data_IF_441247310434
#
_entry.id   IF_441247310434
#
_cell.length_a   1.000
_cell.length_b   1.000
_cell.length_c   1.000
_cell.angle_alpha   90.00
_cell.angle_beta   90.00
_cell.angle_gamma   90.00
#
_symmetry.space_group_name_H-M   'P 1'
#
loop_
_entity.id
_entity.type
_entity.pdbx_description
1 polymer ?
#
# COMPACT_ATOMS: atom_id res chain seq x y z
N UNK A 1 28.69 89.13 -50.71
CA UNK A 1 28.46 87.92 -49.96
C UNK A 1 29.19 87.77 -49.19
N UNK A 2 29.36 87.99 -47.72
CA UNK A 2 30.44 87.10 -46.56
C UNK A 2 30.36 86.38 -45.77
N UNK A 3 30.67 85.30 -46.41
CA UNK A 3 30.73 84.35 -45.25
C UNK A 3 31.56 84.23 -43.41
N UNK A 4 30.67 84.55 -42.59
CA UNK A 4 31.59 84.57 -41.32
C UNK A 4 31.49 82.99 -40.76
N UNK A 5 33.20 83.23 -40.73
CA UNK A 5 33.32 81.92 -40.04
C UNK A 5 33.20 81.78 -38.52
N UNK A 6 32.36 81.05 -38.29
CA UNK A 6 32.09 80.59 -36.57
C UNK A 6 33.12 79.98 -36.04
N UNK A 7 34.52 80.28 -35.31
CA UNK A 7 35.02 79.55 -34.49
C UNK A 7 34.16 79.02 -33.56
N UNK A 8 34.36 77.31 -33.80
CA UNK A 8 33.87 76.55 -32.38
C UNK A 8 35.05 77.08 -31.02
N UNK A 9 34.59 77.57 -29.97
CA UNK A 9 35.38 77.46 -28.81
C UNK A 9 34.66 76.02 -28.41
N UNK A 10 35.71 75.41 -27.72
CA UNK A 10 35.86 74.45 -26.91
C UNK A 10 35.80 74.48 -25.36
N UNK A 11 34.51 74.65 -24.47
CA UNK A 11 34.45 75.39 -23.72
C UNK A 11 35.26 73.95 -22.48
N UNK A 12 36.11 74.33 -22.38
CA UNK A 12 36.62 73.08 -20.98
C UNK A 12 35.96 73.34 -19.41
N UNK A 13 34.97 72.63 -18.81
CA UNK A 13 34.72 72.64 -17.84
C UNK A 13 35.50 72.67 -16.92
N UNK A 14 35.15 73.43 -15.66
CA UNK A 14 35.71 73.48 -14.10
C UNK A 14 35.66 72.00 -13.48
N UNK A 15 36.77 72.23 -12.71
CA UNK A 15 36.54 70.75 -11.69
C UNK A 15 35.04 70.44 -11.02
N UNK A 16 34.52 71.42 -10.58
CA UNK A 16 33.32 71.74 -9.70
C UNK A 16 31.75 71.42 -10.94
N UNK A 17 31.98 72.01 -12.17
CA UNK A 17 31.31 71.49 -12.90
C UNK A 17 31.78 69.78 -13.90
N UNK A 18 32.53 69.53 -13.58
CA UNK A 18 33.51 67.85 -13.84
C UNK A 18 32.73 67.42 -12.50
N UNK A 19 33.12 67.41 -11.63
CA UNK A 19 31.88 66.91 -10.13
C UNK A 19 30.99 66.86 -10.46
N UNK A 20 30.01 67.87 -10.76
CA UNK A 20 28.38 67.71 -10.62
C UNK A 20 28.03 67.37 -11.70
N UNK A 21 28.77 66.70 -13.35
CA UNK A 21 28.60 66.10 -14.00
C UNK A 21 28.95 64.88 -14.11
N UNK A 22 30.14 64.29 -12.77
CA UNK A 22 29.98 62.81 -12.67
C UNK A 22 28.72 62.25 -11.84
N UNK A 23 28.35 63.49 -10.66
CA UNK A 23 27.51 63.15 -9.68
C UNK A 23 26.00 62.86 -10.74
N UNK A 24 25.22 64.18 -11.83
CA UNK A 24 24.46 63.63 -12.49
C UNK A 24 24.81 62.15 -13.03
N UNK A 25 25.76 61.68 -13.67
CA UNK A 25 26.12 60.29 -14.21
C UNK A 25 26.19 59.30 -13.02
N UNK A 26 26.02 59.57 -12.28
CA UNK A 26 26.52 59.02 -10.84
C UNK A 26 24.92 57.45 -10.77
N UNK A 27 25.37 56.54 -11.20
CA UNK A 27 24.19 55.59 -10.99
C UNK A 27 24.38 55.10 -9.63
N UNK A 28 22.77 55.41 -8.47
CA UNK A 28 22.95 54.58 -7.36
C UNK A 28 23.12 53.59 -7.23
N UNK A 29 23.45 52.96 -6.27
CA UNK A 29 22.47 51.15 -5.96
C UNK A 29 21.19 50.77 -6.21
N UNK A 30 20.35 52.20 -5.66
CA UNK A 30 19.01 51.69 -5.94
C UNK A 30 18.30 51.85 -7.31
N UNK A 31 19.45 52.16 -8.18
CA UNK A 31 19.08 52.05 -9.27
C UNK A 31 19.20 50.76 -10.12
N UNK A 32 20.15 50.26 -9.77
CA UNK A 32 20.62 49.31 -10.41
C UNK A 32 19.83 47.46 -9.36
N UNK A 33 19.77 47.86 -8.03
CA UNK A 33 19.47 47.19 -7.48
C UNK A 33 18.32 47.30 -6.24
N UNK A 34 16.91 48.01 -7.13
CA UNK A 34 15.92 48.46 -5.92
C UNK A 34 15.28 47.59 -4.91
N UNK A 35 14.73 47.85 -4.43
CA UNK A 35 14.27 47.31 -3.26
C UNK A 35 12.97 46.17 -3.92
N UNK A 36 13.70 44.92 -3.44
CA UNK A 36 12.78 43.47 -4.19
C UNK A 36 13.53 43.29 -5.12
N UNK A 37 14.68 43.45 -5.59
CA UNK A 37 15.11 42.65 -6.71
C UNK A 37 15.61 41.41 -5.90
N UNK A 38 15.90 40.51 -6.43
CA UNK A 38 17.34 39.25 -6.27
C UNK A 38 17.92 39.29 -7.00
N UNK A 39 19.41 38.58 -6.43
CA UNK A 39 20.67 38.96 -6.87
C UNK A 39 21.34 37.47 -6.89
N UNK A 40 22.31 36.48 -7.63
CA UNK A 40 22.97 35.85 -7.64
C UNK A 40 24.17 35.81 -7.49
N UNK A 41 24.75 35.45 -7.00
CA UNK A 41 26.65 35.23 -6.95
C UNK A 41 26.90 34.02 -7.10
N UNK A 42 27.84 33.99 -8.00
CA UNK A 42 28.72 32.88 -8.65
C UNK A 42 29.95 32.22 -7.09
N UNK A 43 30.03 33.57 -6.12
CA UNK A 43 31.11 33.27 -5.08
C UNK A 43 29.98 33.43 -3.99
N UNK A 44 30.61 33.40 -2.85
CA UNK A 44 30.57 32.94 -1.39
C UNK A 44 30.99 34.72 -0.95
N UNK A 45 29.69 35.44 -1.25
CA UNK A 45 29.86 36.97 -1.17
C UNK A 45 28.32 37.60 -0.56
N UNK A 46 28.70 38.33 0.90
CA UNK A 46 27.49 38.67 1.37
C UNK A 46 27.00 40.22 0.87
N UNK A 47 26.17 40.08 0.11
CA UNK A 47 25.49 41.64 -0.24
C UNK A 47 25.68 42.89 0.43
N UNK A 48 25.26 42.47 2.10
CA UNK A 48 25.35 43.60 2.78
C UNK A 48 26.53 43.83 3.07
N UNK A 49 27.92 43.31 2.99
CA UNK A 49 29.02 43.58 3.15
C UNK A 49 29.50 44.23 1.64
N UNK A 50 28.87 43.81 0.84
CA UNK A 50 29.36 44.45 -0.40
C UNK A 50 28.79 45.99 -0.84
N UNK A 51 27.42 46.17 -0.21
CA UNK A 51 26.63 47.25 -0.45
C UNK A 51 26.25 48.14 0.81
N UNK A 52 27.53 48.95 1.01
CA UNK A 52 26.90 49.44 2.53
C UNK A 52 25.90 50.25 2.45
N UNK A 53 25.01 50.04 3.77
CA UNK A 53 24.00 51.05 3.68
C UNK A 53 22.65 50.99 2.95
N UNK A 54 22.85 49.16 2.61
CA UNK A 54 21.52 48.69 2.02
C UNK A 54 21.29 47.09 3.38
N UNK A 55 20.20 46.76 2.86
CA UNK A 55 19.69 45.60 3.63
C UNK A 55 19.43 44.59 2.62
N UNK A 56 19.78 43.35 2.75
CA UNK A 56 19.46 41.99 2.02
C UNK A 56 19.46 40.71 2.80
N UNK A 57 18.48 40.26 2.94
CA UNK A 57 17.38 39.00 3.07
C UNK A 57 18.01 37.78 2.36
N UNK A 58 18.72 36.90 3.13
CA UNK A 58 19.17 35.33 2.04
C UNK A 58 17.65 34.27 1.78
N UNK A 59 17.55 33.85 0.85
CA UNK A 59 16.36 33.36 0.42
C UNK A 59 16.24 31.86 0.60
N UNK A 60 17.14 31.23 1.08
CA UNK A 60 17.16 30.02 1.75
C UNK A 60 18.14 29.19 0.66
N UNK A 61 18.22 27.99 1.55
CA UNK A 61 18.95 26.88 0.55
C UNK A 61 18.16 26.03 -0.22
N UNK A 62 18.51 25.56 -1.21
CA UNK A 62 17.88 23.90 -1.73
C UNK A 62 16.48 24.37 -2.44
N UNK A 63 16.33 24.97 -2.73
CA UNK A 63 15.19 26.05 -3.41
C UNK A 63 15.14 26.43 -4.96
N UNK A 64 14.20 25.74 -5.60
CA UNK A 64 14.17 26.28 -6.98
C UNK A 64 13.36 27.64 -6.98
N UNK A 65 13.47 28.24 -8.06
CA UNK A 65 12.67 29.56 -8.33
C UNK A 65 11.48 29.38 -9.28
N UNK A 66 10.51 29.55 -8.39
CA UNK A 66 8.96 29.89 -9.42
C UNK A 66 8.35 31.23 -9.44
N UNK A 67 7.56 31.22 -10.89
CA UNK A 67 6.88 32.24 -11.27
C UNK A 67 5.85 33.13 -10.02
N UNK A 68 5.55 33.86 -9.52
CA UNK A 68 4.95 34.61 -8.63
C UNK A 68 3.61 35.12 -9.43
N UNK A 69 2.18 34.87 -9.05
CA UNK A 69 1.52 35.75 -9.50
C UNK A 69 1.62 37.16 -9.49
N UNK A 70 0.93 37.59 -11.18
CA UNK A 70 1.44 39.19 -11.43
C UNK A 70 0.61 40.29 -10.67
N UNK A 71 -0.25 39.78 -9.44
CA UNK A 71 -1.22 40.50 -8.67
C UNK A 71 0.39 40.26 -7.17
N UNK A 72 1.41 39.88 -7.41
CA UNK A 72 2.35 40.00 -6.21
C UNK A 72 1.46 39.17 -5.12
N UNK A 73 0.45 38.43 -4.88
CA UNK A 73 -0.16 37.48 -3.81
C UNK A 73 0.88 36.52 -3.17
N UNK A 74 1.76 35.82 -3.55
CA UNK A 74 2.22 34.65 -3.80
C UNK A 74 3.79 34.55 -3.76
N UNK A 75 4.34 36.09 -3.86
CA UNK A 75 6.03 36.65 -3.82
C UNK A 75 6.42 35.94 -2.40
N UNK A 76 7.61 35.56 -2.81
CA UNK A 76 8.28 35.12 -1.32
C UNK A 76 7.65 33.51 -0.92
N UNK A 77 6.47 33.38 -1.00
CA UNK A 77 5.79 32.22 -0.76
C UNK A 77 6.82 30.63 -0.95
N UNK A 78 7.12 30.02 0.11
CA UNK A 78 7.31 29.07 -0.36
C UNK A 78 6.81 27.52 -0.38
N UNK A 79 7.06 26.55 -0.94
CA UNK A 79 6.30 25.33 -0.46
C UNK A 79 7.46 23.96 -1.20
N UNK A 80 6.80 22.95 -1.12
CA UNK A 80 7.59 21.64 -2.05
C UNK A 80 8.41 21.04 -1.20
N UNK A 81 8.56 19.67 -1.11
CA UNK A 81 9.86 19.05 -0.94
C UNK A 81 10.61 18.51 -1.36
N UNK A 82 11.84 18.60 -1.03
CA UNK A 82 12.95 17.57 -1.92
C UNK A 82 12.67 16.27 -2.06
N UNK A 83 12.34 15.81 -0.49
CA UNK A 83 11.95 14.11 -0.20
C UNK A 83 10.27 14.38 0.14
N UNK A 84 10.23 12.93 -0.42
CA UNK A 84 8.92 12.19 -0.51
C UNK A 84 8.38 11.08 0.89
N UNK A 85 8.10 10.48 1.73
CA UNK A 85 7.98 9.06 2.16
C UNK A 85 6.60 9.00 1.71
N UNK A 86 6.54 8.00 1.14
CA UNK A 86 5.56 7.04 0.30
C UNK A 86 4.64 6.61 1.50
N UNK A 87 3.21 6.52 1.37
CA UNK A 87 2.49 5.92 2.09
C UNK A 87 1.53 5.42 1.49
N UNK A 88 0.97 4.13 2.88
CA UNK A 88 0.03 2.89 1.72
C UNK A 88 -0.80 3.26 1.40
N UNK A 89 -1.64 4.55 0.99
CA UNK A 89 -2.82 4.86 0.33
C UNK A 89 -1.98 5.93 -0.95
N UNK A 90 -1.10 5.82 -1.54
CA UNK A 90 -0.41 6.62 -2.25
C UNK A 90 0.11 5.04 -3.42
N UNK A 91 -0.28 3.87 -2.59
CA UNK A 91 0.51 2.73 -3.79
C UNK A 91 -0.71 2.43 -4.59
N UNK A 92 -0.45 1.62 -5.45
CA UNK A 92 -1.66 1.03 -6.15
C UNK A 92 -2.51 -0.33 -5.30
N UNK A 93 -3.43 0.01 -5.78
CA UNK A 93 -4.73 -0.89 -4.90
C UNK A 93 -3.96 -2.23 -4.89
N UNK A 94 -3.33 -3.58 -3.83
CA UNK A 94 -3.16 -4.43 -3.99
C UNK A 94 -3.58 -5.22 -2.94
N UNK A 95 -3.33 -6.71 -2.92
CA UNK A 95 -3.50 -7.41 -1.95
C UNK A 95 -2.88 -8.49 -1.99
N UNK A 96 -3.06 -9.66 -0.92
CA UNK A 96 -2.23 -10.76 -0.64
C UNK A 96 -2.72 -11.98 -0.50
N UNK A 97 -2.21 -12.80 -1.31
CA UNK A 97 -2.65 -14.40 -1.07
C UNK A 97 -1.85 -15.16 0.36
N UNK A 98 -2.27 -15.86 1.07
CA UNK A 98 -1.29 -17.19 1.41
C UNK A 98 -1.55 -18.08 1.82
N UNK A 99 -1.14 -18.91 1.76
CA UNK A 99 -1.13 -20.43 2.02
C UNK A 99 -0.28 -21.01 3.23
N UNK A 100 -0.48 -22.03 4.18
CA UNK A 100 -0.24 -22.66 5.14
C UNK A 100 -0.46 -24.03 5.65
N UNK A 101 0.12 -25.04 6.13
CA UNK A 101 -0.10 -26.06 6.44
C UNK A 101 -0.11 -25.95 8.31
N UNK A 102 -0.62 -26.66 8.70
CA UNK A 102 -0.97 -26.88 9.95
C UNK A 102 0.36 -27.76 10.32
N UNK A 103 0.35 -28.10 11.91
CA UNK A 103 1.51 -28.93 12.47
C UNK A 103 0.35 -30.23 12.41
N UNK A 104 1.46 -31.59 12.18
CA UNK A 104 0.63 -32.58 11.67
C UNK A 104 0.44 -33.09 13.17
N UNK A 105 -0.71 -33.67 13.10
CA UNK A 105 -1.69 -34.20 14.77
C UNK A 105 -2.55 -35.65 14.14
N UNK A 106 -1.55 -36.78 15.11
CA UNK A 106 -2.02 -37.83 15.57
C UNK A 106 -3.48 -38.00 16.16
N UNK A 107 -4.85 -38.27 15.58
CA UNK A 107 -5.73 -38.55 16.84
C UNK A 107 -5.73 -39.99 17.26
N UNK A 108 -4.92 -41.13 16.77
CA UNK A 108 -4.38 -42.14 17.43
C UNK A 108 -6.23 -43.36 17.19
N UNK A 109 -6.20 -43.78 18.33
CA UNK A 109 -7.57 -44.98 17.59
C UNK A 109 -9.31 -43.93 18.58
N UNK A 110 -9.64 -43.81 18.23
CA UNK A 110 -11.08 -43.37 18.17
C UNK A 110 -12.32 -44.05 18.86
N UNK A 111 -12.91 -44.30 19.24
CA UNK A 111 -13.91 -45.46 19.42
C UNK A 111 -15.43 -44.42 18.88
N UNK A 112 -16.26 -45.47 18.08
CA UNK A 112 -17.19 -44.78 17.72
C UNK A 112 -18.49 -44.59 18.45
N UNK A 113 -19.42 -43.70 18.04
CA UNK A 113 -21.19 -43.57 19.32
C UNK A 113 -21.50 -45.13 19.29
N UNK A 114 -22.11 -45.23 20.57
CA UNK A 114 -22.93 -46.86 20.66
C UNK A 114 -24.12 -47.06 20.09
N UNK A 115 -23.86 -47.73 18.84
CA UNK A 115 -25.01 -48.52 18.03
C UNK A 115 -25.63 -49.61 17.98
N UNK A 116 -26.81 -49.83 18.28
CA UNK A 116 -28.17 -50.70 18.56
C UNK A 116 -27.73 -52.02 18.47
N UNK A 117 -28.34 -52.37 20.27
CA UNK A 117 -27.94 -54.22 20.10
C UNK A 117 -29.09 -55.02 18.91
N UNK A 118 -27.99 -55.75 18.83
CA UNK A 118 -28.48 -56.64 17.60
C UNK A 118 -28.06 -57.78 17.75
N UNK A 119 -28.70 -58.35 16.82
CA UNK A 119 -28.68 -60.88 16.47
C UNK A 119 -29.02 -60.60 14.63
N UNK A 120 -27.84 -61.54 14.84
CA UNK A 120 -28.30 -62.17 13.56
C UNK A 120 -29.15 -63.67 13.01
N UNK A 121 -29.95 -63.65 12.07
CA UNK A 121 -30.46 -64.68 11.63
C UNK A 121 -29.68 -66.35 11.50
N UNK A 122 -29.69 -67.28 12.24
CA UNK A 122 -28.83 -68.13 11.61
C UNK A 122 -29.31 -69.22 10.97
N UNK A 123 -30.42 -69.15 11.17
CA UNK A 123 -31.31 -70.15 10.29
C UNK A 123 -32.58 -70.04 9.65
N UNK A 124 -33.06 -70.46 8.36
CA UNK A 124 -34.49 -70.02 7.98
C UNK A 124 -35.63 -71.42 7.37
N UNK A 125 -36.74 -71.39 8.01
CA UNK A 125 -37.95 -72.48 7.52
C UNK A 125 -38.82 -71.68 6.83
N UNK A 126 -39.20 -71.62 5.43
CA UNK A 126 -39.88 -70.80 4.73
C UNK A 126 -41.77 -71.59 5.00
N UNK A 127 -41.26 -72.83 4.97
CA UNK A 127 -43.12 -73.71 4.77
C UNK A 127 -43.42 -74.23 6.30
N UNK A 128 -42.89 -73.81 7.45
CA UNK A 128 -43.30 -74.36 8.60
C UNK A 128 -42.81 -75.44 9.02
N UNK A 129 -41.59 -76.17 8.27
CA UNK A 129 -41.39 -77.77 8.16
C UNK A 129 -40.05 -77.27 9.32
N UNK A 130 -40.12 -78.50 10.38
CA UNK A 130 -38.78 -78.79 11.04
C UNK A 130 -37.65 -78.34 10.58
N UNK A 131 -37.72 -78.10 9.44
CA UNK A 131 -36.15 -78.80 8.68
C UNK A 131 -35.67 -77.56 8.52
N UNK A 132 -34.15 -76.95 9.15
CA UNK A 132 -33.63 -75.70 8.71
C UNK A 132 -33.33 -75.50 7.87
N UNK A 133 -32.94 -74.16 6.90
CA UNK A 133 -31.71 -74.19 5.96
C UNK A 133 -30.89 -74.01 6.05
N UNK A 134 -29.49 -73.87 5.84
CA UNK A 134 -28.34 -73.68 6.81
C UNK A 134 -27.79 -73.40 5.19
N UNK A 135 -26.95 -72.05 5.24
CA UNK A 135 -26.11 -71.95 4.02
C UNK A 135 -27.16 -72.46 2.98
N UNK A 136 -28.29 -72.70 1.98
CA UNK A 136 -28.92 -72.42 1.24
C UNK A 136 -29.12 -73.91 1.09
N UNK A 137 -29.00 -74.72 2.31
CA UNK A 137 -29.33 -76.51 1.87
C UNK A 137 -30.30 -76.84 3.23
N UNK A 138 -31.11 -77.59 2.91
CA UNK A 138 -32.25 -78.05 4.00
C UNK A 138 -31.58 -79.03 4.42
N UNK A 139 -31.36 -79.02 5.81
CA UNK A 139 -30.89 -79.88 6.96
C UNK A 139 -31.78 -80.94 7.72
N UNK A 140 -31.94 -82.07 6.87
CA UNK A 140 -32.78 -82.89 7.20
C UNK A 140 -32.55 -83.43 8.85
N UNK A 141 -33.47 -83.68 9.53
CA UNK A 141 -33.42 -84.48 11.02
C UNK A 141 -32.74 -83.14 11.99
N UNK A 142 -32.34 -81.98 11.49
CA UNK A 142 -32.12 -81.30 12.80
C UNK A 142 -33.32 -80.50 13.03
N UNK A 143 -33.13 -80.60 14.75
CA UNK A 143 -34.52 -79.62 15.10
C UNK A 143 -33.69 -77.88 15.95
N UNK A 144 -34.18 -76.85 15.24
CA UNK A 144 -33.73 -76.01 15.86
C UNK A 144 -34.77 -75.25 16.64
N UNK A 145 -33.64 -75.04 18.38
CA UNK A 145 -34.03 -74.71 19.33
C UNK A 145 -33.78 -73.19 19.90
N UNK A 146 -34.71 -72.72 19.82
CA UNK A 146 -35.20 -71.77 20.53
C UNK A 146 -35.69 -70.74 19.52
N UNK A 147 -35.91 -71.55 17.96
CA UNK A 147 -36.28 -70.55 17.50
C UNK A 147 -37.56 -69.74 17.08
N UNK A 148 -37.63 -68.42 17.22
CA UNK A 148 -39.09 -67.87 17.34
C UNK A 148 -40.24 -67.93 15.52
N UNK A 149 -41.22 -67.86 15.80
CA UNK A 149 -42.32 -67.99 14.40
C UNK A 149 -41.95 -66.32 14.03
N UNK A 150 -41.98 -65.54 13.37
CA UNK A 150 -41.81 -64.42 12.46
C UNK A 150 -42.86 -64.68 11.15
N UNK A 151 -43.93 -64.11 10.83
CA UNK A 151 -44.75 -64.60 9.84
C UNK A 151 -45.25 -65.92 9.24
N UNK A 152 -44.32 -65.99 8.09
CA UNK A 152 -44.41 -67.55 7.67
C UNK A 152 -43.47 -68.08 7.98
N UNK A 153 -42.32 -67.84 8.77
CA UNK A 153 -40.75 -68.15 8.74
C UNK A 153 -40.74 -68.60 10.15
N UNK A 154 -39.59 -70.00 10.60
CA UNK A 154 -39.39 -69.87 11.77
C UNK A 154 -37.81 -69.62 11.55
N UNK A 155 -37.26 -68.59 12.42
CA UNK A 155 -36.16 -68.08 12.61
C UNK A 155 -34.97 -68.47 13.30
N UNK A 156 -33.85 -68.61 13.45
CA UNK A 156 -33.43 -68.73 14.86
C UNK A 156 -32.29 -67.67 14.70
N UNK A 157 -32.13 -66.88 15.49
CA UNK A 157 -31.20 -66.08 15.81
C UNK A 157 -30.17 -66.22 16.75
N UNK A 158 -28.70 -65.39 16.53
CA UNK A 158 -27.69 -65.80 17.52
C UNK A 158 -28.31 -65.00 19.19
N UNK A 159 -27.18 -64.80 19.73
CA UNK A 159 -27.28 -64.35 21.00
C UNK A 159 -27.52 -62.74 20.41
N UNK A 160 -28.31 -62.19 21.21
CA UNK A 160 -28.37 -60.49 21.20
C UNK A 160 -26.70 -60.31 21.72
N UNK A 161 -26.41 -59.38 20.51
CA UNK A 161 -25.17 -58.67 21.24
C UNK A 161 -25.97 -57.59 21.33
N UNK A 162 -25.38 -57.05 22.63
CA UNK A 162 -25.49 -55.84 23.40
C UNK A 162 -24.89 -54.37 22.60
N UNK A 163 -25.28 -54.07 23.27
CA UNK A 163 -24.22 -52.77 22.90
C UNK A 163 -23.10 -52.13 22.41
N UNK A 164 -22.52 -52.11 21.26
CA UNK A 164 -21.35 -51.80 21.28
C UNK A 164 -20.70 -50.88 20.97
N UNK A 165 -19.21 -50.74 20.45
CA UNK A 165 -18.66 -49.68 19.92
C UNK A 165 -17.72 -50.33 18.83
N UNK A 166 -17.30 -49.43 17.74
CA UNK A 166 -16.06 -49.83 16.78
C UNK A 166 -14.79 -49.07 17.08
N UNK A 167 -13.50 -49.32 17.13
CA UNK A 167 -12.61 -48.64 17.01
C UNK A 167 -11.73 -48.10 15.57
N UNK A 168 -11.85 -46.41 15.48
CA UNK A 168 -11.49 -46.37 14.02
C UNK A 168 -9.89 -45.48 14.62
N UNK A 169 -8.95 -46.18 13.65
CA UNK A 169 -7.51 -45.08 13.53
C UNK A 169 -7.71 -44.29 12.69
N UNK A 170 -7.39 -42.92 13.45
CA UNK A 170 -7.41 -41.54 12.68
C UNK A 170 -5.48 -41.07 12.94
N UNK A 171 -5.00 -41.67 11.96
CA UNK A 171 -3.55 -41.47 12.01
C UNK A 171 -3.30 -40.13 11.70
N UNK A 172 -1.62 -39.39 12.10
CA UNK A 172 -1.10 -38.25 11.27
C UNK A 172 -1.79 -37.31 10.07
N UNK A 173 -2.43 -36.26 11.16
CA UNK A 173 -2.81 -36.14 9.61
C UNK A 173 -2.32 -34.37 9.39
N UNK A 174 -2.12 -33.12 8.56
CA UNK A 174 -2.11 -31.64 8.33
C UNK A 174 -3.62 -31.43 7.90
N UNK A 175 -3.59 -30.19 8.03
CA UNK A 175 -4.66 -29.46 7.19
C UNK A 175 -3.48 -28.46 6.34
N UNK A 176 -4.56 -27.98 4.94
CA UNK A 176 -4.13 -26.74 4.37
C UNK A 176 -5.04 -25.68 4.92
N UNK A 177 -4.32 -24.76 4.84
CA UNK A 177 -5.48 -23.39 5.15
C UNK A 177 -4.96 -22.52 3.79
N UNK A 178 -5.67 -21.74 3.81
CA UNK A 178 -5.27 -20.04 2.92
C UNK A 178 -6.56 -19.36 2.74
N UNK A 179 -6.14 -18.15 2.07
CA UNK A 179 -6.83 -17.14 1.81
C UNK A 179 -6.29 -15.88 1.49
N UNK A 180 -6.98 -14.88 1.08
CA UNK A 180 -6.30 -13.25 0.70
C UNK A 180 -6.74 -12.25 1.94
N UNK A 181 -6.33 -11.45 2.01
CA UNK A 181 -5.88 -10.07 2.37
C UNK A 181 -6.89 -9.03 1.87
N UNK A 182 -7.71 -8.53 2.86
CA UNK A 182 -8.30 -7.13 1.93
C UNK A 182 -7.03 -6.41 1.25
N UNK A 183 -7.53 -5.26 -0.08
CA UNK A 183 -6.71 -4.45 -0.52
C UNK A 183 -6.38 -3.44 0.35
N UNK A 184 -5.51 -2.68 -0.36
CA UNK A 184 -4.46 -1.59 0.33
C UNK A 184 -4.24 -1.15 -0.82
N UNK A 185 -3.98 -0.32 -0.19
CA UNK A 185 -3.50 1.22 -1.43
C UNK A 185 -4.82 1.87 -2.40
N UNK A 186 -4.73 2.57 -2.86
CA UNK A 186 -5.98 4.02 -3.01
C UNK A 186 -5.32 4.64 -4.54
N UNK A 187 -4.05 4.75 -5.09
CA UNK A 187 -3.41 5.37 -6.26
C UNK A 187 -3.99 6.80 -5.72
N UNK A 188 -3.63 7.40 -4.80
CA UNK A 188 -3.58 8.63 -3.95
C UNK A 188 -2.32 9.56 -4.98
N UNK A 189 -2.54 10.32 -4.97
CA UNK A 189 -1.75 11.48 -5.92
C UNK A 189 -0.46 11.59 -5.14
N UNK A 190 0.52 11.73 -5.49
CA UNK A 190 1.65 12.38 -5.08
C UNK A 190 2.36 13.90 -5.14
N UNK A 191 2.57 14.79 -4.42
CA UNK A 191 3.24 15.82 -4.70
C UNK A 191 4.77 15.90 -5.02
N UNK A 192 5.23 15.55 -5.87
CA UNK A 192 6.37 15.50 -6.79
C UNK A 192 7.26 16.99 -6.93
N UNK A 193 6.47 18.48 -6.42
CA UNK A 193 6.84 19.43 -6.24
C UNK A 193 8.26 19.56 -5.72
N UNK A 194 9.76 19.99 -6.30
CA UNK A 194 10.94 20.23 -5.51
C UNK A 194 10.37 21.59 -4.76
N UNK A 195 11.08 21.96 -3.19
CA UNK A 195 11.62 22.58 -2.56
C UNK A 195 11.83 23.79 -3.05
N UNK A 196 10.64 25.19 -2.97
CA UNK A 196 10.55 26.35 -4.16
C UNK A 196 10.03 27.77 -3.23
N UNK A 197 10.52 28.77 -3.58
CA UNK A 197 10.23 30.32 -3.20
C UNK A 197 9.54 30.65 -4.90
N UNK A 198 9.03 31.47 -4.20
CA UNK A 198 8.18 32.31 -5.61
C UNK A 198 8.57 33.57 -5.88
N UNK A 199 9.13 34.06 -6.94
CA UNK A 199 9.38 35.45 -7.34
C UNK A 199 9.27 35.83 -8.55
N UNK A 200 8.86 37.03 -8.69
CA UNK A 200 8.29 38.12 -9.78
C UNK A 200 8.93 37.61 -11.37
N UNK A 201 8.64 37.55 -12.02
CA UNK A 201 9.44 37.33 -13.26
C UNK A 201 8.53 38.63 -14.65
N UNK A 202 10.23 38.77 -14.84
CA UNK A 202 10.04 39.64 -16.06
C UNK A 202 10.91 39.42 -17.24
N UNK A 203 10.51 39.77 -18.59
CA UNK A 203 11.52 39.58 -19.67
C UNK A 203 11.45 40.74 -20.31
N UNK A 204 12.15 41.66 -20.89
CA UNK A 204 12.01 42.72 -21.53
C UNK A 204 11.96 42.60 -22.68
N UNK A 205 11.50 43.37 -23.78
CA UNK A 205 11.05 43.14 -25.33
C UNK A 205 12.16 44.06 -25.91
N UNK A 206 12.22 45.44 -25.36
CA UNK A 206 12.80 46.50 -25.91
C UNK A 206 13.38 47.57 -25.03
#
# INVERSE_FOLDING_TARGET
>A
MSIQDKKRTIETLTEDELALEREKHAVTIDILYPVGIVTFFAQSKDPNILFPDTVWKYIGENKTIRLGALDGSDILSIGGNDTITLKASQLPPHNHSFSAITDSFDYGIKSTSVAGDHKHATALSYDQSQEPIWGGYIQKGVVIRGASYKYNEKVAYTDNQGNHTHSVNIGSHHHTVSGTTSSTGNREIIDITNGYIMLMGWYRLE
#
